data_IF_103573014309
#
_entry.id   IF_103573014309
#
_cell.length_a   1.000
_cell.length_b   1.000
_cell.length_c   1.000
_cell.angle_alpha   90.00
_cell.angle_beta   90.00
_cell.angle_gamma   90.00
#
_symmetry.space_group_name_H-M   'P 1'
#
loop_
_entity.id
_entity.type
_entity.pdbx_description
1 polymer ?
#
# COMPACT_ATOMS: atom_id res chain seq x y z
N UNK A 1 -44.60 1.82 4.49
CA UNK A 1 -43.69 1.38 3.34
C UNK A 1 -43.13 0.49 3.81
N UNK A 2 -42.80 -0.67 3.12
CA UNK A 2 -41.62 -1.22 2.99
C UNK A 2 -40.64 -1.34 2.63
N UNK A 3 -39.85 -0.45 3.34
CA UNK A 3 -37.89 -0.29 2.30
C UNK A 3 -37.36 -2.07 2.06
N UNK A 4 -37.60 -1.78 0.71
CA UNK A 4 -36.68 -2.98 0.42
C UNK A 4 -34.96 -2.60 0.70
N UNK A 5 -34.44 -3.66 0.76
CA UNK A 5 -32.89 -3.33 1.25
C UNK A 5 -31.92 -3.21 -0.13
N UNK A 6 -30.89 -2.50 -0.01
CA UNK A 6 -30.45 -1.98 -1.19
C UNK A 6 -29.54 -3.28 -1.89
N UNK A 7 -28.96 -4.17 -1.32
CA UNK A 7 -28.51 -5.53 -1.86
C UNK A 7 -29.55 -6.07 -2.18
N UNK A 8 -31.09 -6.32 -2.26
CA UNK A 8 -31.97 -7.13 -2.90
C UNK A 8 -32.38 -6.17 -4.10
N UNK A 9 -31.83 -5.01 -4.53
CA UNK A 9 -31.99 -3.78 -5.63
C UNK A 9 -30.98 -4.66 -6.51
N UNK A 10 -29.71 -4.87 -6.17
CA UNK A 10 -28.41 -4.64 -6.96
C UNK A 10 -28.56 -6.20 -7.37
N UNK A 11 -28.87 -7.24 -7.19
CA UNK A 11 -29.21 -8.55 -7.67
C UNK A 11 -29.31 -8.58 -8.83
N UNK A 12 -28.97 -9.67 -9.87
CA UNK A 12 -29.65 -9.76 -11.07
C UNK A 12 -30.63 -9.92 -11.42
N UNK A 13 -31.96 -9.91 -12.39
CA UNK A 13 -33.35 -10.00 -12.54
C UNK A 13 -33.75 -11.68 -12.31
N UNK A 14 -32.39 -12.59 -12.70
CA UNK A 14 -33.01 -13.95 -12.34
C UNK A 14 -32.82 -13.96 -10.97
N UNK A 15 -32.02 -13.49 -10.20
CA UNK A 15 -31.96 -13.67 -8.58
C UNK A 15 -32.78 -12.91 -7.74
N UNK A 16 -33.80 -12.14 -8.38
CA UNK A 16 -35.08 -11.54 -8.05
C UNK A 16 -34.30 -10.20 -7.50
N UNK A 17 -33.51 -9.21 -8.25
CA UNK A 17 -33.40 -8.47 -8.25
C UNK A 17 -33.73 -7.39 -9.20
N UNK A 18 -33.23 -5.91 -9.41
CA UNK A 18 -33.79 -4.80 -10.25
C UNK A 18 -32.35 -5.15 -11.39
N UNK A 19 -31.70 -5.79 -11.09
CA UNK A 19 -30.13 -5.46 -12.08
C UNK A 19 -29.84 -4.55 -11.84
N UNK A 20 -29.70 -3.50 -10.69
CA UNK A 20 -29.05 -2.44 -10.57
C UNK A 20 -27.71 -1.94 -10.14
N UNK A 21 -26.27 -1.53 -10.64
CA UNK A 21 -25.08 -1.73 -10.28
C UNK A 21 -24.86 -1.18 -8.88
N UNK A 22 -23.93 -2.28 -8.27
CA UNK A 22 -23.96 -1.40 -6.63
C UNK A 22 -22.76 -0.31 -6.99
N UNK A 23 -23.28 0.74 -7.49
CA UNK A 23 -22.63 1.87 -7.18
C UNK A 23 -21.26 2.21 -6.09
N UNK A 24 -22.15 1.42 -5.06
CA UNK A 24 -20.84 1.69 -3.50
C UNK A 24 -19.65 0.76 -4.02
N UNK A 25 -19.94 -0.96 -4.49
CA UNK A 25 -18.73 -1.87 -5.32
C UNK A 25 -18.20 -1.10 -6.13
N UNK A 26 -18.65 -0.45 -7.27
CA UNK A 26 -18.19 0.34 -8.24
C UNK A 26 -16.99 1.23 -7.53
N UNK A 27 -17.65 2.41 -7.04
CA UNK A 27 -16.70 3.21 -6.56
C UNK A 27 -15.49 3.10 -6.05
N UNK A 28 -15.91 1.96 -4.89
CA UNK A 28 -14.78 1.44 -3.79
C UNK A 28 -13.14 0.58 -4.92
N UNK A 29 -13.82 -0.22 -5.69
CA UNK A 29 -12.99 -0.97 -6.59
C UNK A 29 -12.37 0.12 -7.48
N UNK A 30 -13.03 2.11 -8.06
CA UNK A 30 -12.35 2.86 -8.84
C UNK A 30 -11.16 3.46 -7.82
N UNK A 31 -11.41 3.48 -6.37
CA UNK A 31 -10.65 4.21 -5.85
C UNK A 31 -9.60 2.71 -5.58
N UNK A 32 -9.70 2.00 -5.49
CA UNK A 32 -8.36 0.86 -5.25
C UNK A 32 -7.63 1.11 -6.49
N UNK A 33 -8.34 1.11 -8.01
CA UNK A 33 -7.59 1.13 -8.64
C UNK A 33 -6.79 2.38 -8.70
N UNK A 34 -7.05 3.56 -8.36
CA UNK A 34 -6.13 5.07 -8.32
C UNK A 34 -5.24 5.04 -7.23
N UNK A 35 -5.50 3.99 -6.12
CA UNK A 35 -4.64 3.66 -5.05
C UNK A 35 -3.19 2.80 -5.63
N UNK A 36 -3.69 1.68 -6.64
CA UNK A 36 -2.68 0.88 -7.53
C UNK A 36 -1.82 2.00 -8.66
N UNK A 37 -2.67 2.84 -9.38
CA UNK A 37 -2.01 3.68 -10.06
C UNK A 37 -0.92 4.75 -9.43
N UNK A 38 -1.50 4.69 -8.57
CA UNK A 38 -0.32 6.09 -7.63
C UNK A 38 1.07 5.09 -7.30
N UNK A 39 0.74 4.10 -6.80
CA UNK A 39 1.48 3.65 -5.78
C UNK A 39 2.79 2.95 -7.11
N UNK A 40 2.22 2.32 -7.75
CA UNK A 40 3.03 1.84 -9.04
C UNK A 40 3.52 3.21 -9.80
N UNK A 41 3.46 4.22 -9.60
CA UNK A 41 4.12 5.35 -10.05
C UNK A 41 3.75 5.06 -11.67
N UNK A 42 2.57 5.10 -12.01
CA UNK A 42 1.82 4.99 -13.54
C UNK A 42 2.52 5.94 -14.34
N UNK A 43 2.74 5.98 -15.32
CA UNK A 43 3.35 6.81 -16.39
C UNK A 43 1.99 7.73 -16.75
N UNK A 44 1.49 8.43 -16.44
CA UNK A 44 0.03 9.31 -16.57
C UNK A 44 0.38 10.54 -15.61
N UNK A 45 -1.09 11.72 -17.08
CA UNK A 45 -0.46 12.79 -16.45
C UNK A 45 -1.06 12.93 -14.88
N UNK A 46 -2.01 12.06 -14.64
CA UNK A 46 -3.11 12.50 -13.71
C UNK A 46 -2.35 12.05 -12.22
N UNK A 47 -1.62 10.60 -12.57
CA UNK A 47 -0.50 10.18 -11.22
C UNK A 47 0.73 11.33 -10.97
N UNK A 48 1.48 11.82 -11.92
CA UNK A 48 2.58 13.00 -12.14
C UNK A 48 2.36 14.12 -11.22
N UNK A 49 0.85 15.22 -12.00
CA UNK A 49 -0.27 15.86 -10.84
C UNK A 49 -0.03 15.25 -9.49
N UNK A 50 -1.12 13.89 -9.43
CA UNK A 50 -0.98 13.97 -7.82
C UNK A 50 0.41 14.03 -7.39
N UNK A 51 1.09 13.01 -7.77
CA UNK A 51 2.53 13.36 -7.17
C UNK A 51 3.28 14.81 -6.87
N UNK A 52 2.97 15.62 -7.64
CA UNK A 52 3.51 17.17 -7.53
C UNK A 52 2.80 17.78 -6.46
N UNK A 53 1.66 17.49 -6.57
CA UNK A 53 0.36 18.76 -6.01
C UNK A 53 -0.39 17.95 -4.69
N UNK A 54 -0.41 16.52 -4.38
CA UNK A 54 -1.11 16.29 -3.38
C UNK A 54 -0.30 15.75 -2.69
N UNK A 55 1.01 14.94 -2.95
CA UNK A 55 1.94 14.20 -2.37
C UNK A 55 2.69 14.74 -1.69
N UNK A 56 3.71 15.50 -2.68
CA UNK A 56 4.71 16.62 -2.73
C UNK A 56 5.89 15.77 -2.02
N UNK A 57 6.83 15.92 -1.05
CA UNK A 57 7.48 15.51 -0.58
C UNK A 57 7.31 14.60 0.11
N UNK A 58 5.46 13.88 0.63
CA UNK A 58 5.60 13.18 1.79
C UNK A 58 5.32 11.81 0.86
N UNK A 59 5.26 10.65 2.11
CA UNK A 59 5.10 9.19 1.37
C UNK A 59 3.70 8.65 1.23
N UNK A 60 3.50 8.72 -0.25
CA UNK A 60 2.26 8.28 -0.27
C UNK A 60 1.60 7.18 1.03
N UNK A 61 2.01 6.01 1.21
CA UNK A 61 1.23 5.19 2.32
C UNK A 61 0.88 6.09 3.34
N UNK A 62 1.98 6.43 4.05
CA UNK A 62 2.27 7.02 5.59
C UNK A 62 1.49 8.12 5.73
N UNK A 63 1.53 8.94 4.74
CA UNK A 63 0.93 10.57 4.60
C UNK A 63 -0.48 10.45 5.79
N UNK A 64 -0.58 11.43 6.52
CA UNK A 64 -2.20 11.59 7.25
C UNK A 64 -2.83 12.10 5.87
N UNK A 65 -3.97 11.75 6.14
CA UNK A 65 -5.08 12.95 5.15
C UNK A 65 -5.45 13.85 5.90
N UNK A 66 -4.77 15.12 4.44
CA UNK A 66 -5.21 16.77 4.57
C UNK A 66 -6.20 16.68 5.48
N UNK A 67 -6.79 18.10 6.51
CA UNK A 67 -7.91 18.76 6.20
C UNK A 67 -8.69 19.04 5.58
N UNK A 68 -7.99 19.93 4.77
CA UNK A 68 -8.03 20.59 3.44
C UNK A 68 -8.01 19.71 2.23
N UNK A 69 -8.87 18.83 1.58
CA UNK A 69 -8.67 18.09 0.63
C UNK A 69 -10.08 17.63 -0.18
N UNK A 70 -10.27 16.88 -1.55
CA UNK A 70 -11.18 16.88 -1.95
C UNK A 70 -11.75 15.28 -2.11
N UNK A 71 -13.39 15.84 -2.23
CA UNK A 71 -13.66 14.26 -1.26
C UNK A 71 -13.01 13.48 -2.08
N UNK A 72 -12.96 13.18 -3.09
CA UNK A 72 -12.51 12.33 -3.98
C UNK A 72 -10.68 11.82 -3.62
N UNK A 73 -10.16 12.73 -3.10
CA UNK A 73 -8.86 12.40 -2.36
C UNK A 73 -8.89 11.81 -0.96
N UNK A 74 -10.16 11.94 -0.18
CA UNK A 74 -10.18 11.46 0.73
C UNK A 74 -10.34 9.90 0.87
N UNK A 75 -11.50 9.96 -0.06
CA UNK A 75 -11.88 8.58 -0.73
C UNK A 75 -10.40 7.56 -0.95
N UNK A 76 -9.56 8.13 -1.70
CA UNK A 76 -8.28 7.49 -2.15
C UNK A 76 -8.11 7.20 -1.46
N UNK A 77 -7.52 7.92 -0.47
CA UNK A 77 -6.70 7.61 1.09
C UNK A 77 -7.13 7.05 1.94
N UNK A 78 -8.66 6.66 2.12
CA UNK A 78 -9.19 5.95 2.69
C UNK A 78 -9.20 4.36 2.52
N UNK A 79 -9.94 4.33 0.76
CA UNK A 79 -9.44 2.98 0.03
C UNK A 79 -7.55 2.65 0.37
N UNK A 80 -6.60 3.61 0.41
CA UNK A 80 -4.92 3.11 0.70
C UNK A 80 -5.23 2.35 2.09
N UNK A 81 -5.23 2.68 2.69
CA UNK A 81 -5.54 1.81 4.53
C UNK A 81 -6.39 0.01 4.31
N UNK A 82 -7.27 0.11 3.38
CA UNK A 82 -7.95 -1.35 2.92
C UNK A 82 -6.71 -2.08 2.42
N UNK A 83 -6.23 -1.27 1.35
CA UNK A 83 -5.17 -1.76 0.34
C UNK A 83 -4.02 -2.40 0.70
N UNK A 84 -3.88 -1.82 2.05
CA UNK A 84 -2.02 -2.67 2.52
C UNK A 84 -2.12 -3.89 2.50
N UNK A 85 -2.99 -4.09 3.73
CA UNK A 85 -3.29 -5.66 3.70
C UNK A 85 -3.26 -6.59 2.33
N UNK A 86 -3.73 -5.88 1.39
CA UNK A 86 -3.81 -6.44 -0.22
C UNK A 86 -2.87 -6.40 -1.27
N UNK A 87 -1.57 -5.82 -1.27
CA UNK A 87 -0.58 -5.40 -1.97
C UNK A 87 0.53 -6.80 -1.75
N UNK A 88 1.02 -6.80 -2.59
CA UNK A 88 2.14 -7.76 -2.58
C UNK A 88 3.39 -6.59 -3.10
N UNK A 89 4.58 -6.86 -2.69
CA UNK A 89 5.83 -6.32 -3.45
C UNK A 89 6.70 -6.84 -3.44
N UNK A 90 7.55 -7.02 -4.67
CA UNK A 90 8.59 -7.56 -5.55
C UNK A 90 9.45 -6.80 -4.85
N UNK A 91 10.65 -7.24 -3.68
CA UNK A 91 11.98 -6.74 -3.75
C UNK A 91 12.69 -7.16 -4.58
N UNK A 92 13.87 -6.27 -5.31
CA UNK A 92 14.75 -6.41 -6.25
C UNK A 92 16.00 -6.10 -5.43
N UNK A 93 16.50 -5.07 -6.20
CA UNK A 93 17.75 -4.68 -5.45
C UNK A 93 17.60 -3.53 -4.15
N UNK A 94 15.69 -2.96 -3.92
CA UNK A 94 15.25 -2.12 -2.57
C UNK A 94 15.70 -1.17 -3.03
N UNK A 95 16.35 -0.73 -3.85
CA UNK A 95 16.26 1.04 -4.07
C UNK A 95 15.46 1.96 -4.19
N UNK A 96 14.36 1.24 -4.78
CA UNK A 96 13.17 1.91 -5.20
C UNK A 96 11.83 1.66 -3.51
N UNK A 97 12.19 0.76 -2.84
CA UNK A 97 11.50 0.65 -1.92
C UNK A 97 11.71 1.35 -0.41
N UNK A 98 10.71 2.46 0.11
CA UNK A 98 11.26 3.07 1.43
C UNK A 98 11.33 1.88 2.62
N UNK A 99 11.92 1.76 3.52
CA UNK A 99 12.29 0.45 4.52
C UNK A 99 11.09 0.79 5.28
N UNK A 100 10.74 2.17 6.00
CA UNK A 100 9.76 2.39 6.74
C UNK A 100 7.85 2.54 6.13
N UNK A 101 8.22 3.44 5.32
CA UNK A 101 7.44 3.77 4.77
C UNK A 101 6.40 3.00 3.41
N UNK A 102 6.83 2.03 3.30
CA UNK A 102 6.07 0.98 1.83
C UNK A 102 5.88 -0.20 2.41
N UNK A 103 4.61 -0.50 2.29
CA UNK A 103 4.11 -1.61 2.90
C UNK A 103 4.49 -3.32 2.05
N UNK A 104 5.77 -3.43 2.32
CA UNK A 104 6.45 -4.18 1.73
C UNK A 104 6.34 -5.80 2.49
N UNK A 105 6.06 -5.45 3.45
CA UNK A 105 5.97 -7.23 4.33
C UNK A 105 4.24 -7.04 4.66
N UNK A 106 3.49 -6.72 3.56
CA UNK A 106 2.03 -7.23 2.68
C UNK A 106 0.93 -6.62 3.83
N UNK A 107 1.27 -6.47 5.47
CA UNK A 107 0.34 -6.38 6.53
C UNK A 107 0.50 -4.99 7.24
N UNK A 108 1.30 -4.33 7.14
CA UNK A 108 1.84 -3.34 7.66
C UNK A 108 2.36 -2.15 7.46
N UNK A 109 2.73 -0.95 7.77
CA UNK A 109 3.91 0.19 7.09
C UNK A 109 5.01 -0.19 9.04
N UNK A 110 6.01 -0.22 8.24
CA UNK A 110 6.95 -0.72 10.12
C UNK A 110 6.61 0.59 10.61
N UNK A 111 6.52 2.16 10.02
CA UNK A 111 6.40 3.35 10.98
C UNK A 111 5.36 3.36 11.81
N UNK A 112 4.33 2.61 11.37
CA UNK A 112 3.59 2.35 12.39
C UNK A 112 3.37 1.28 13.50
N UNK A 113 4.47 0.19 13.53
CA UNK A 113 5.09 -0.18 14.24
C UNK A 113 6.07 -0.15 15.63
N UNK A 114 5.97 0.51 16.73
CA UNK A 114 7.15 0.78 17.52
C UNK A 114 8.07 -0.11 18.32
N UNK A 115 7.53 -1.64 18.37
CA UNK A 115 8.06 -2.69 18.16
C UNK A 115 9.10 -2.66 17.21
N UNK A 116 8.94 -2.27 16.24
CA UNK A 116 9.76 -2.53 14.64
C UNK A 116 11.03 -1.15 14.75
N UNK A 117 10.23 0.06 15.36
CA UNK A 117 11.44 1.25 15.11
C UNK A 117 12.76 0.66 16.05
N UNK A 118 12.67 0.58 16.96
CA UNK A 118 13.53 -0.13 17.95
C UNK A 118 14.65 -0.79 17.44
N UNK A 119 14.54 -1.83 16.59
CA UNK A 119 15.10 -2.83 16.21
C UNK A 119 16.51 -2.00 14.81
N UNK A 120 15.58 -1.18 14.06
CA UNK A 120 16.54 -0.43 13.26
C UNK A 120 16.41 1.23 13.46
N UNK A 121 16.35 1.62 14.99
CA UNK A 121 16.48 2.62 15.21
C UNK A 121 17.40 3.82 14.71
N UNK A 122 18.54 3.12 14.39
CA UNK A 122 19.62 4.11 13.75
C UNK A 122 19.36 4.31 12.18
N UNK A 123 18.65 3.77 11.53
CA UNK A 123 18.41 3.77 10.44
C UNK A 123 17.85 5.14 9.81
N UNK A 124 18.18 6.28 8.94
CA UNK A 124 17.15 6.89 8.50
C UNK A 124 16.10 6.82 8.44
N UNK A 125 14.86 7.91 8.61
CA UNK A 125 13.75 7.44 8.03
C UNK A 125 12.75 7.36 6.97
N UNK A 126 14.01 8.13 6.00
CA UNK A 126 14.06 8.06 4.06
C UNK A 126 14.62 7.05 3.92
N UNK A 127 15.42 5.62 4.67
CA UNK A 127 16.04 4.84 4.44
C UNK A 127 15.49 3.32 3.28
N UNK A 128 16.10 3.32 2.63
CA UNK A 128 15.50 1.99 1.49
C UNK A 128 15.75 0.79 2.11
N UNK A 129 15.23 -0.26 1.24
CA UNK A 129 15.24 -1.58 1.65
C UNK A 129 16.57 -2.23 1.21
N UNK A 130 17.38 -1.59 0.39
CA UNK A 130 18.63 -1.79 -0.30
C UNK A 130 19.58 -2.06 1.27
N UNK A 131 19.30 -0.93 2.06
CA UNK A 131 20.25 -0.91 3.35
C UNK A 131 20.32 -2.33 4.06
N UNK A 132 18.96 -3.20 3.74
CA UNK A 132 19.70 -4.62 4.24
C UNK A 132 19.82 -5.44 3.54
N UNK A 133 20.04 -5.30 2.10
CA UNK A 133 20.91 -5.85 0.96
C UNK A 133 22.01 -6.09 0.75
N UNK A 134 22.97 -7.20 0.77
CA UNK A 134 24.36 -7.01 0.33
C UNK A 134 24.00 -8.38 -0.52
N UNK A 135 24.94 -7.90 -1.88
CA UNK A 135 25.09 -9.22 -2.61
C UNK A 135 23.78 -10.28 -3.46
N UNK A 136 22.60 -9.15 -3.20
CA UNK A 136 21.40 -9.82 -2.98
C UNK A 136 20.86 -11.13 -2.40
N UNK A 137 21.34 -11.16 -1.06
CA UNK A 137 20.94 -11.58 -0.11
C UNK A 137 20.19 -10.32 1.36
N UNK A 138 20.02 -10.91 2.20
CA UNK A 138 19.09 -10.31 3.62
C UNK A 138 21.01 -10.15 4.66
N UNK A 139 21.05 -8.81 4.75
CA UNK A 139 21.96 -8.77 5.08
C UNK A 139 22.21 -9.11 7.19
N UNK A 140 23.02 -8.72 7.59
CA UNK A 140 23.59 -9.18 8.86
C UNK A 140 22.47 -7.70 10.25
N UNK A 141 21.95 -7.10 9.47
CA UNK A 141 20.60 -6.29 10.23
C UNK A 141 19.40 -6.96 10.06
N UNK A 142 19.54 -8.03 9.49
CA UNK A 142 17.63 -8.72 9.36
C UNK A 142 18.39 -9.88 10.13
N UNK A 143 19.59 -10.17 10.27
CA UNK A 143 19.28 -12.17 10.62
C UNK A 143 19.75 -11.51 12.48
N UNK A 144 20.45 -10.18 12.86
CA UNK A 144 20.29 -10.27 13.70
C UNK A 144 19.17 -9.63 14.22
N UNK A 145 17.98 -9.48 13.99
CA UNK A 145 16.34 -9.25 14.73
C UNK A 145 16.80 -9.83 15.75
N UNK A 146 16.25 -9.02 16.84
CA UNK A 146 15.55 -9.83 18.02
C UNK A 146 14.65 -10.30 17.79
N UNK A 147 13.20 -9.27 17.32
CA UNK A 147 12.03 -9.61 16.94
C UNK A 147 11.92 -10.64 16.03
N UNK A 148 11.76 -12.29 16.65
CA UNK A 148 11.61 -12.63 15.66
C UNK A 148 10.76 -13.42 14.81
N UNK A 149 9.17 -12.64 14.69
CA UNK A 149 8.24 -12.66 14.13
C UNK A 149 8.50 -11.50 13.36
N UNK A 150 9.02 -10.38 13.17
CA UNK A 150 10.12 -9.70 12.24
C UNK A 150 11.00 -10.51 11.44
N UNK A 151 11.29 -11.09 11.82
CA UNK A 151 12.46 -11.43 11.10
C UNK A 151 12.13 -12.40 10.32
N UNK A 152 11.27 -13.45 11.14
CA UNK A 152 10.40 -14.15 10.27
C UNK A 152 10.01 -14.00 9.00
N UNK A 153 9.09 -12.40 8.69
CA UNK A 153 8.61 -11.81 8.02
C UNK A 153 9.26 -11.43 6.73
N UNK A 154 10.75 -11.10 7.39
CA UNK A 154 11.45 -10.22 6.29
C UNK A 154 12.33 -11.17 5.61
N UNK A 155 12.06 -12.34 6.16
CA UNK A 155 13.41 -13.17 5.56
C UNK A 155 12.49 -13.87 4.48
N UNK A 156 10.50 -14.62 4.72
CA UNK A 156 9.77 -14.75 3.78
C UNK A 156 10.00 -13.87 2.73
N UNK A 157 10.39 -12.98 2.32
CA UNK A 157 10.30 -11.78 1.37
C UNK A 157 11.50 -12.40 0.47
N UNK A 158 10.71 -12.82 -0.67
CA UNK A 158 11.88 -13.09 -1.61
C UNK A 158 12.50 -11.96 -2.87
N UNK A 159 13.91 -12.09 -2.75
CA UNK A 159 14.34 -11.18 -3.58
C UNK A 159 14.86 -11.87 -4.68
N UNK A 160 13.83 -10.92 -5.44
CA UNK A 160 13.91 -11.18 -7.01
C UNK A 160 14.88 -10.15 -7.59
N UNK A 161 16.09 -10.69 -8.01
CA UNK A 161 17.14 -9.56 -9.09
C UNK A 161 16.82 -9.65 -10.51
N UNK A 162 15.99 -10.97 -10.74
CA UNK A 162 15.72 -10.14 -12.46
C UNK A 162 15.51 -8.95 -12.84
N UNK A 163 16.10 -8.51 -13.48
CA UNK A 163 15.61 -7.52 -14.62
C UNK A 163 14.00 -7.81 -14.98
N UNK A 164 13.14 -7.18 -15.24
CA UNK A 164 11.63 -6.98 -15.49
C UNK A 164 12.73 -6.20 -16.76
N UNK A 165 12.73 -6.97 -17.91
CA UNK A 165 12.73 -6.56 -19.23
C UNK A 165 11.74 -5.96 -19.75
#
# INVERSE_FOLDING_TARGET
MHQISAPTLCLQNREGGLGITDLKAWNTAAYLGFVFKIASKEKNLWVNWCWSQLIKEKHFWSMKMPRDCSWVWKHILKARTETIKHVRYSIADGKNTLLWHDPWLSDSLLILDDLVRDEWSSLDGNSKVSVLITDGKWNHLVHNLHNLQLKEKVLAVEINLRKIE
#
